data_IF_890623212755
#
_entry.id   IF_890623212755
#
_cell.length_a   1.000
_cell.length_b   1.000
_cell.length_c   1.000
_cell.angle_alpha   90.00
_cell.angle_beta   90.00
_cell.angle_gamma   90.00
#
_symmetry.space_group_name_H-M   'P 1'
#
loop_
_entity.id
_entity.type
_entity.pdbx_description
1 polymer ?
#
# COMPACT_ATOMS: atom_id res chain seq x y z
N UNK A 1 27.97 3.84 13.75
CA UNK A 1 26.38 4.59 13.01
C UNK A 1 25.61 3.29 12.30
N UNK A 2 25.43 2.70 12.88
CA UNK A 2 24.05 1.41 12.59
C UNK A 2 22.99 1.86 13.57
N UNK A 3 21.60 1.54 12.82
CA UNK A 3 20.47 1.83 13.20
C UNK A 3 19.57 2.91 12.38
N UNK A 4 19.54 2.70 11.49
CA UNK A 4 18.23 3.61 10.54
C UNK A 4 17.83 2.73 9.46
N UNK A 5 16.77 2.21 9.46
CA UNK A 5 15.76 1.45 8.21
C UNK A 5 15.98 0.25 8.68
N UNK A 6 15.08 -0.39 9.19
CA UNK A 6 14.65 -1.84 8.78
C UNK A 6 13.17 -1.86 8.06
N UNK A 7 14.04 -1.76 6.71
CA UNK A 7 13.02 -2.18 5.65
C UNK A 7 12.50 -3.37 5.93
N UNK A 8 10.74 -3.26 5.54
CA UNK A 8 9.92 -4.10 5.74
C UNK A 8 10.32 -5.39 4.63
N UNK A 9 11.05 -6.59 5.35
CA UNK A 9 11.13 -7.63 3.95
C UNK A 9 10.58 -8.72 3.91
N UNK A 10 9.50 -9.04 5.01
CA UNK A 10 8.87 -9.91 5.50
C UNK A 10 7.16 -10.23 5.49
N UNK A 11 6.59 -8.79 4.86
CA UNK A 11 5.49 -8.48 4.56
C UNK A 11 5.40 -9.59 3.29
N UNK A 12 3.66 -10.10 3.41
CA UNK A 12 2.81 -11.06 2.22
C UNK A 12 1.64 -10.34 2.07
N UNK A 13 1.36 -9.75 1.07
CA UNK A 13 0.30 -8.67 0.00
C UNK A 13 0.10 -9.63 -0.75
N UNK A 14 -1.55 -9.85 -0.48
CA UNK A 14 -2.03 -10.65 -1.49
C UNK A 14 -3.82 -9.85 -1.11
N UNK A 15 -4.38 -9.64 -0.19
CA UNK A 15 -5.44 -8.75 -0.50
C UNK A 15 -5.10 -7.46 0.31
N UNK A 16 -6.53 -6.85 0.18
CA UNK A 16 -6.76 -5.25 0.33
C UNK A 16 -6.18 -5.03 2.15
N UNK A 17 -6.60 -6.28 2.54
CA UNK A 17 -6.58 -6.27 4.25
C UNK A 17 -4.81 -6.07 4.49
N UNK A 18 -4.10 -6.85 3.94
CA UNK A 18 -2.79 -6.34 3.96
C UNK A 18 -2.23 -5.54 3.59
N UNK A 19 -2.49 -4.38 2.14
CA UNK A 19 -2.23 -3.24 2.15
C UNK A 19 -2.55 -2.71 3.31
N UNK A 20 -3.60 -2.56 3.78
CA UNK A 20 -4.29 -1.45 4.89
C UNK A 20 -3.28 -1.62 6.18
N UNK A 21 -2.89 -3.03 6.16
CA UNK A 21 -2.15 -3.40 7.44
C UNK A 21 -0.51 -2.85 7.56
N UNK A 22 0.13 -2.83 6.30
CA UNK A 22 0.79 -2.78 5.70
C UNK A 22 1.24 -0.88 6.08
N UNK A 23 0.53 0.16 6.00
CA UNK A 23 0.32 1.38 5.82
C UNK A 23 0.15 1.54 7.37
N UNK A 24 -0.85 0.96 7.77
CA UNK A 24 -1.02 0.89 9.07
C UNK A 24 0.04 1.11 9.77
N UNK A 25 1.21 -0.11 9.69
CA UNK A 25 2.60 0.31 10.45
C UNK A 25 3.69 1.14 10.05
N UNK A 26 3.25 2.35 9.13
CA UNK A 26 4.25 3.41 9.06
C UNK A 26 2.68 4.40 9.97
N UNK A 27 1.95 4.12 10.83
CA UNK A 27 0.74 5.40 10.91
C UNK A 27 -0.09 5.97 10.14
N UNK A 28 -0.28 5.57 9.08
CA UNK A 28 -1.76 6.01 7.56
C UNK A 28 -2.36 5.01 7.91
N UNK A 29 -3.24 5.83 7.82
CA UNK A 29 -4.71 5.25 7.45
C UNK A 29 -5.91 6.03 6.49
N UNK A 30 -6.68 5.87 5.75
CA UNK A 30 -6.63 6.69 4.42
C UNK A 30 -8.55 5.62 4.18
N UNK A 31 -9.09 6.98 4.57
CA UNK A 31 -10.65 7.33 4.65
C UNK A 31 -11.09 8.22 4.42
N UNK A 32 -11.76 8.27 3.00
CA UNK A 32 -12.39 9.31 3.03
C UNK A 32 -13.68 9.64 2.38
N UNK A 33 -13.88 8.18 2.51
CA UNK A 33 -15.71 7.85 2.44
C UNK A 33 -16.24 7.76 0.65
N UNK A 34 -15.05 7.77 -0.42
CA UNK A 34 -15.10 7.54 -1.21
C UNK A 34 -14.10 6.69 -1.59
N UNK A 35 -14.54 5.14 -1.76
CA UNK A 35 -13.66 3.90 -2.17
C UNK A 35 -12.99 3.86 -3.11
N UNK A 36 -13.09 4.70 -4.09
CA UNK A 36 -11.92 4.50 -5.03
C UNK A 36 -11.08 5.35 -4.72
N UNK A 37 -11.08 7.11 -4.43
CA UNK A 37 -10.30 8.00 -3.93
C UNK A 37 -9.55 7.17 -3.08
N UNK A 38 -9.89 6.65 -1.78
CA UNK A 38 -9.12 5.24 -1.05
C UNK A 38 -8.07 5.13 -1.58
N UNK A 39 -8.48 4.60 -2.72
CA UNK A 39 -7.43 3.06 -3.45
C UNK A 39 -6.85 4.03 -4.64
N UNK A 40 -6.54 5.07 -4.39
CA UNK A 40 -6.05 6.31 -5.42
C UNK A 40 -4.76 6.90 -3.99
N UNK A 41 -5.38 7.19 -3.03
CA UNK A 41 -4.52 7.64 -1.98
C UNK A 41 -3.51 6.64 -1.76
N UNK A 42 -4.23 5.38 -1.31
CA UNK A 42 -2.98 4.41 -0.65
C UNK A 42 -2.06 3.90 -1.43
N UNK A 43 -2.14 3.79 -2.86
CA UNK A 43 -1.50 3.69 -4.03
C UNK A 43 0.03 4.85 -3.92
N UNK A 44 -0.39 6.26 -3.82
CA UNK A 44 0.34 7.38 -3.53
C UNK A 44 1.06 7.25 -2.37
N UNK A 45 0.35 7.17 -1.50
CA UNK A 45 1.47 6.42 -0.09
C UNK A 45 2.83 5.39 -0.28
N UNK A 46 1.80 4.20 -1.03
CA UNK A 46 2.92 2.93 -1.22
C UNK A 46 4.31 3.70 -1.76
N UNK A 47 3.91 4.11 -2.76
CA UNK A 47 4.85 4.81 -3.96
C UNK A 47 5.98 5.85 -3.28
N UNK A 48 5.42 6.72 -2.52
CA UNK A 48 6.12 7.53 -1.50
C UNK A 48 6.94 6.53 -0.23
N UNK A 49 6.49 5.63 0.15
CA UNK A 49 7.12 4.51 1.28
C UNK A 49 8.28 3.90 0.42
N UNK A 50 8.06 3.60 -0.89
CA UNK A 50 9.24 3.01 -1.76
C UNK A 50 10.56 4.09 -2.12
N UNK A 51 10.20 5.12 -2.38
CA UNK A 51 10.60 6.17 -2.92
C UNK A 51 11.86 6.47 -1.84
N UNK A 52 11.29 6.49 -0.54
CA UNK A 52 11.98 6.87 0.79
C UNK A 52 12.62 5.56 1.33
N UNK A 53 12.56 4.63 0.79
CA UNK A 53 13.49 3.24 0.67
C UNK A 53 12.71 2.74 2.17
N UNK A 54 11.50 2.61 2.63
CA UNK A 54 10.99 2.31 3.82
C UNK A 54 10.38 1.03 3.27
N UNK A 55 10.18 0.17 1.56
CA UNK A 55 9.37 -0.90 1.66
C UNK A 55 10.14 -1.05 0.33
N UNK A 56 10.62 -2.49 0.15
CA UNK A 56 11.43 -2.57 -0.74
C UNK A 56 9.98 -3.16 -2.34
N UNK A 57 10.77 -3.09 -3.15
CA UNK A 57 10.48 -2.92 -4.52
C UNK A 57 9.20 -4.24 -4.65
N UNK A 58 9.77 -5.71 -4.23
CA UNK A 58 8.84 -6.34 -4.04
C UNK A 58 7.42 -6.53 -3.69
N UNK A 59 7.18 -6.01 -2.42
CA UNK A 59 6.39 -5.13 -1.63
C UNK A 59 5.35 -4.55 -2.29
N UNK A 60 6.10 -3.05 -2.61
CA UNK A 60 5.71 -2.43 -3.44
C UNK A 60 4.88 -2.58 -3.89
N UNK A 61 5.31 -3.85 -5.64
CA UNK A 61 5.01 -4.48 -6.81
C UNK A 61 3.46 -4.35 -6.44
N UNK A 62 3.47 -5.83 -5.12
CA UNK A 62 2.55 -6.90 -4.89
C UNK A 62 1.70 -5.95 -4.22
N UNK A 63 1.72 -5.23 -3.56
CA UNK A 63 0.42 -3.88 -2.80
C UNK A 63 0.03 -3.28 -4.18
N UNK A 64 0.63 -2.59 -5.57
CA UNK A 64 -0.01 -2.12 -6.73
C UNK A 64 -0.38 -3.01 -6.82
N UNK A 65 -0.45 -4.33 -7.37
CA UNK A 65 -0.74 -5.35 -7.72
C UNK A 65 -3.01 -5.51 -7.50
N UNK A 66 -2.57 -5.69 -5.84
CA UNK A 66 -3.76 -5.74 -5.22
C UNK A 66 -4.62 -4.61 -5.09
N UNK A 67 -3.57 -3.44 -5.01
CA UNK A 67 -4.73 -2.35 -5.18
C UNK A 67 -5.57 -2.11 -6.79
N UNK A 68 -4.82 -2.08 -7.73
CA UNK A 68 -5.07 -2.39 -9.21
C UNK A 68 -6.41 -3.12 -9.14
N UNK A 69 -6.25 -4.77 -8.97
CA UNK A 69 -7.29 -5.39 -9.29
C UNK A 69 -8.77 -4.86 -8.18
N UNK A 70 -8.28 -4.35 -6.96
CA UNK A 70 -9.39 -3.60 -6.36
C UNK A 70 -10.12 -2.33 -7.08
N UNK A 71 -9.36 -1.10 -7.94
CA UNK A 71 -9.90 -0.67 -8.84
C UNK A 71 -11.01 -1.00 -9.48
N UNK A 72 -10.09 -2.34 -10.46
CA UNK A 72 -11.25 -2.79 -11.08
C UNK A 72 -12.12 -3.02 -10.96
N UNK A 73 -12.42 -3.98 -9.65
CA UNK A 73 -13.69 -4.35 -9.29
C UNK A 73 -15.12 -3.36 -8.90
N UNK A 74 -14.20 -2.22 -8.22
CA UNK A 74 -15.10 -1.17 -8.04
C UNK A 74 -15.42 -0.37 -9.65
N UNK A 75 -14.73 -0.40 -10.54
CA UNK A 75 -15.42 0.17 -11.76
C UNK A 75 -15.98 -0.22 -12.53
N UNK A 76 -16.01 -1.45 -12.97
CA UNK A 76 -16.78 -2.65 -13.00
C UNK A 76 -18.74 -2.77 -12.49
N UNK A 77 -18.40 -2.28 -11.27
CA UNK A 77 -19.78 -2.58 -10.22
C UNK A 77 -20.50 -0.76 -10.30
N UNK A 78 -19.95 -0.09 -11.81
CA UNK A 78 -20.96 1.01 -11.62
C UNK A 78 -21.64 1.07 -13.01
#
# INVERSE_FOLDING_TARGET
>A
MGLVEKVVQEASIRVMADVRALLKRFGTIIYTGDPLSDLYMMEEELLELYQLGMVEAKIWMAARQVIAQEKRRLEQSH
#
